data_IF_299880034183
#
_entry.id   IF_299880034183
#
_cell.length_a   1.000
_cell.length_b   1.000
_cell.length_c   1.000
_cell.angle_alpha   90.00
_cell.angle_beta   90.00
_cell.angle_gamma   90.00
#
_symmetry.space_group_name_H-M   'P 1'
#
loop_
_entity.id
_entity.type
_entity.pdbx_description
1 polymer ?
#
# COMPACT_ATOMS: atom_id res chain seq x y z
N UNK A 1 -10.46 12.66 -6.91
CA UNK A 1 -9.47 14.10 -7.24
C UNK A 1 -10.15 14.52 -6.02
N UNK A 2 -9.51 15.37 -5.16
CA UNK A 2 -10.07 16.29 -4.24
C UNK A 2 -11.33 17.12 -4.88
N UNK A 3 -11.34 17.94 -5.69
CA UNK A 3 -12.70 18.01 -6.09
C UNK A 3 -14.17 17.34 -6.31
N UNK A 4 -13.70 16.18 -6.39
CA UNK A 4 -14.50 15.09 -6.78
C UNK A 4 -15.35 14.57 -5.52
N UNK A 5 -13.88 15.03 -4.69
CA UNK A 5 -14.35 14.40 -2.84
C UNK A 5 -15.31 15.07 -2.61
N UNK A 6 -14.73 16.58 -2.19
CA UNK A 6 -15.85 17.36 -2.13
C UNK A 6 -17.15 17.36 -2.59
N UNK A 7 -17.63 17.44 -3.62
CA UNK A 7 -18.69 17.57 -4.38
C UNK A 7 -19.54 16.17 -3.63
N UNK A 8 -18.79 15.22 -3.63
CA UNK A 8 -19.12 13.72 -2.86
C UNK A 8 -19.85 14.10 -1.35
N UNK A 9 -19.10 15.04 -0.93
CA UNK A 9 -19.26 14.86 0.99
C UNK A 9 -20.14 16.11 0.92
N UNK A 10 -19.81 17.54 0.45
CA UNK A 10 -20.84 18.13 0.12
C UNK A 10 -22.86 17.41 -0.08
N UNK A 11 -22.41 16.48 -1.15
CA UNK A 11 -23.85 15.72 -1.38
C UNK A 11 -24.56 14.95 -0.60
N UNK A 12 -23.48 14.35 0.12
CA UNK A 12 -24.08 13.23 1.18
C UNK A 12 -24.41 13.97 2.46
N UNK A 13 -22.92 14.34 3.36
CA UNK A 13 -22.84 14.69 4.01
C UNK A 13 -23.44 15.97 5.02
N UNK A 14 -23.45 16.85 3.78
CA UNK A 14 -23.93 18.17 4.18
C UNK A 14 -24.96 18.64 2.97
N UNK A 15 -25.70 17.95 2.86
CA UNK A 15 -27.09 18.40 2.13
C UNK A 15 -27.17 19.54 1.13
N UNK A 16 -25.87 19.52 0.22
CA UNK A 16 -25.49 20.89 -0.50
C UNK A 16 -25.35 22.19 -0.11
N UNK A 17 -25.35 21.89 1.20
CA UNK A 17 -25.25 23.52 1.98
C UNK A 17 -23.85 24.39 1.54
N UNK A 18 -23.12 23.78 0.90
CA UNK A 18 -21.69 25.03 0.74
C UNK A 18 -22.55 24.89 -0.64
N UNK A 19 -21.82 26.23 -0.96
CA UNK A 19 -21.88 26.81 -2.53
C UNK A 19 -20.54 26.46 -3.08
N UNK A 20 -20.39 25.05 -4.34
CA UNK A 20 -19.23 25.02 -4.08
C UNK A 20 -18.71 24.56 -5.42
N UNK A 21 -17.50 25.39 -5.36
CA UNK A 21 -17.02 25.69 -7.29
C UNK A 21 -15.75 24.65 -7.22
N UNK A 22 -15.82 23.87 -8.33
CA UNK A 22 -14.61 22.64 -8.59
C UNK A 22 -13.91 23.17 -9.96
N UNK A 23 -12.53 24.17 -9.45
CA UNK A 23 -12.12 24.69 -10.73
C UNK A 23 -11.08 23.54 -11.22
N UNK A 24 -11.95 22.85 -12.64
CA UNK A 24 -10.95 21.36 -13.22
C UNK A 24 -9.54 21.42 -14.00
N UNK A 25 -8.92 20.41 -14.00
CA UNK A 25 -7.90 20.81 -13.98
C UNK A 25 -7.72 20.58 -15.94
N UNK A 26 -6.61 21.17 -16.46
CA UNK A 26 -6.70 21.59 -18.06
C UNK A 26 -5.22 20.33 -18.48
N UNK A 27 -5.60 19.64 -19.60
CA UNK A 27 -4.95 18.75 -19.91
C UNK A 27 -4.98 17.42 -19.23
N UNK A 28 -5.56 17.31 -18.35
CA UNK A 28 -5.22 15.75 -17.25
C UNK A 28 -6.35 14.89 -17.31
N UNK A 29 -5.96 13.96 -17.07
CA UNK A 29 -7.47 13.12 -17.27
C UNK A 29 -6.76 11.20 -16.17
N UNK A 30 -7.74 11.14 -15.98
CA UNK A 30 -7.13 9.77 -14.77
C UNK A 30 -6.43 8.72 -14.71
N UNK A 31 -5.81 8.42 -16.12
CA UNK A 31 -5.68 7.10 -16.54
C UNK A 31 -3.99 8.10 -16.65
N UNK A 32 -4.02 8.97 -16.69
CA UNK A 32 -2.14 9.37 -16.68
C UNK A 32 -1.38 9.54 -15.06
N UNK A 33 -0.42 8.69 -15.72
CA UNK A 33 1.00 8.75 -14.57
C UNK A 33 1.36 10.36 -14.46
N UNK A 34 1.91 10.65 -13.51
CA UNK A 34 2.70 12.21 -12.95
C UNK A 34 3.66 12.33 -13.96
N UNK A 35 4.51 11.36 -14.29
CA UNK A 35 5.76 11.57 -15.81
C UNK A 35 4.80 11.76 -16.99
N UNK A 36 3.35 11.63 -17.22
CA UNK A 36 3.12 11.86 -18.67
C UNK A 36 2.10 13.53 -18.44
N UNK A 37 2.42 13.95 -16.91
CA UNK A 37 1.89 15.36 -17.12
C UNK A 37 2.70 16.28 -17.83
N UNK A 38 4.15 15.69 -18.04
CA UNK A 38 5.39 16.62 -18.02
C UNK A 38 5.88 17.68 -17.11
N UNK A 39 5.23 17.69 -15.77
CA UNK A 39 5.22 18.45 -14.29
C UNK A 39 6.61 18.20 -13.98
N UNK A 40 7.33 18.67 -13.81
CA UNK A 40 8.62 18.15 -12.27
C UNK A 40 7.70 17.92 -11.00
N UNK A 41 8.32 16.95 -10.37
CA UNK A 41 7.93 16.62 -9.43
C UNK A 41 8.28 17.69 -8.05
N UNK A 42 7.69 18.10 -7.06
CA UNK A 42 7.57 18.57 -6.10
C UNK A 42 7.72 17.73 -4.79
N UNK A 43 8.22 17.47 -4.34
CA UNK A 43 8.21 17.01 -3.15
C UNK A 43 7.49 17.04 -1.94
N UNK A 44 6.37 16.49 -2.13
CA UNK A 44 5.51 16.84 -1.05
C UNK A 44 5.55 15.96 0.51
N UNK A 45 6.32 15.09 0.19
CA UNK A 45 7.02 14.16 1.61
C UNK A 45 7.87 13.92 2.00
N UNK A 46 8.79 13.88 2.88
CA UNK A 46 10.07 12.62 2.24
C UNK A 46 9.77 11.59 2.59
N UNK A 47 8.94 10.91 2.41
CA UNK A 47 8.49 9.48 2.41
C UNK A 47 8.04 9.65 0.85
N UNK A 48 7.17 10.86 -0.05
CA UNK A 48 7.16 10.63 -1.48
C UNK A 48 8.26 11.79 -2.38
N UNK A 49 9.27 11.02 -2.30
CA UNK A 49 10.34 12.12 -2.86
C UNK A 49 10.19 11.75 -4.39
N UNK A 50 9.60 11.30 -4.83
CA UNK A 50 9.26 10.93 -6.40
C UNK A 50 7.83 10.61 -6.89
N UNK A 51 7.72 11.09 -8.10
CA UNK A 51 6.31 11.03 -8.57
C UNK A 51 5.86 9.65 -8.79
N UNK A 52 6.26 8.79 -9.13
CA UNK A 52 6.51 7.21 -9.31
C UNK A 52 5.86 6.94 -7.52
N UNK A 53 6.41 7.30 -6.08
CA UNK A 53 6.50 6.73 -4.76
C UNK A 53 5.23 7.09 -4.62
N UNK A 54 4.05 7.98 -5.11
CA UNK A 54 2.38 8.32 -5.35
C UNK A 54 1.28 7.03 -5.35
N UNK A 55 2.23 5.88 -6.73
CA UNK A 55 1.81 5.35 -7.28
C UNK A 55 1.50 4.01 -5.94
N UNK A 56 2.45 3.84 -5.75
CA UNK A 56 3.43 2.56 -4.69
C UNK A 56 2.58 2.97 -3.10
N UNK A 57 1.94 4.11 -2.79
CA UNK A 57 2.04 3.95 -1.81
C UNK A 57 0.31 3.49 -1.39
N UNK A 58 -0.56 3.03 -2.33
CA UNK A 58 -1.92 2.14 -2.01
C UNK A 58 -1.04 0.81 -2.41
N UNK A 59 0.03 0.16 -2.69
CA UNK A 59 0.69 -0.87 -2.91
C UNK A 59 0.94 -1.45 -1.44
N UNK A 60 1.33 -0.67 -0.50
CA UNK A 60 2.27 -1.26 0.91
C UNK A 60 1.62 -0.69 2.02
N UNK A 61 1.03 0.61 1.85
CA UNK A 61 0.70 2.04 2.65
C UNK A 61 -0.21 1.29 3.85
N UNK A 62 -1.03 0.56 3.10
CA UNK A 62 -2.40 -0.05 4.79
C UNK A 62 -1.56 -0.78 5.74
N UNK A 63 -0.60 -1.76 4.87
CA UNK A 63 -0.37 -2.80 6.49
C UNK A 63 1.01 -1.95 6.49
N UNK A 64 1.59 -0.83 6.16
CA UNK A 64 2.89 0.07 7.43
C UNK A 64 2.41 0.26 8.36
N UNK A 65 0.67 0.84 8.22
CA UNK A 65 0.45 1.82 9.71
C UNK A 65 0.15 0.27 10.56
N UNK A 66 0.58 -0.94 10.80
CA UNK A 66 0.97 -1.84 11.88
C UNK A 66 1.99 -1.69 12.37
N UNK A 67 3.27 -1.19 11.38
CA UNK A 67 4.31 -0.78 12.32
C UNK A 67 5.06 -2.53 12.49
N UNK A 68 4.26 -3.21 11.69
CA UNK A 68 5.09 -5.11 11.73
C UNK A 68 5.94 -4.78 10.81
N UNK A 69 6.06 -4.53 9.59
CA UNK A 69 6.88 -4.61 8.76
C UNK A 69 7.39 -3.15 8.11
N UNK A 70 8.47 -3.23 7.68
CA UNK A 70 8.80 -2.40 6.84
C UNK A 70 8.57 -1.92 5.49
N UNK A 71 7.67 -0.49 5.15
CA UNK A 71 7.48 -0.55 3.56
C UNK A 71 8.26 0.33 3.08
N UNK A 72 9.79 0.40 2.88
CA UNK A 72 10.38 1.03 2.33
C UNK A 72 10.63 2.20 2.78
N UNK A 73 9.90 3.03 4.20
CA UNK A 73 9.98 4.23 4.70
C UNK A 73 11.72 4.10 5.69
N UNK A 74 11.99 4.90 5.48
CA UNK A 74 13.59 5.04 6.21
C UNK A 74 14.85 4.39 5.11
N UNK A 75 14.15 3.67 3.79
CA UNK A 75 14.90 3.12 3.11
C UNK A 75 14.49 3.98 1.66
N UNK A 76 15.71 4.18 0.47
CA UNK A 76 15.69 4.67 -0.34
C UNK A 76 14.10 3.94 -1.66
N UNK A 77 13.49 3.74 -1.29
CA UNK A 77 12.48 2.63 -1.69
C UNK A 77 11.04 3.08 -1.52
N UNK A 78 10.94 4.19 -0.61
CA UNK A 78 9.60 4.11 0.08
C UNK A 78 8.33 3.75 -0.74
N UNK A 79 7.41 2.76 -0.13
CA UNK A 79 6.29 2.10 -0.47
C UNK A 79 6.45 1.05 -1.28
N UNK A 80 7.93 1.10 -2.54
CA UNK A 80 8.27 -0.07 -3.46
C UNK A 80 8.69 -1.29 -2.70
N UNK A 81 8.48 -1.12 -1.53
CA UNK A 81 9.02 -2.49 -0.68
C UNK A 81 8.50 -3.13 0.40
N UNK A 82 8.01 -4.43 1.01
CA UNK A 82 7.98 -4.79 1.94
C UNK A 82 8.28 -5.89 2.74
N UNK A 83 9.34 -5.72 3.78
CA UNK A 83 10.13 -6.78 4.59
C UNK A 83 10.43 -6.76 5.96
N UNK A 84 11.15 -7.44 6.47
CA UNK A 84 10.81 -7.81 8.17
C UNK A 84 12.09 -8.83 8.25
N UNK A 85 13.08 -8.46 9.18
CA UNK A 85 14.45 -9.78 9.59
C UNK A 85 13.68 -10.75 9.75
N UNK A 86 12.30 -11.16 9.74
CA UNK A 86 12.12 -12.37 10.10
C UNK A 86 12.00 -13.34 8.72
N UNK A 87 11.68 -12.07 7.59
CA UNK A 87 11.26 -13.41 6.49
C UNK A 87 12.29 -13.77 5.27
N UNK A 88 12.27 -14.94 4.99
CA UNK A 88 13.35 -14.91 3.51
C UNK A 88 12.82 -14.85 2.34
N UNK A 89 14.16 -13.95 1.78
CA UNK A 89 13.17 -12.98 0.66
C UNK A 89 12.92 -13.58 -0.37
N UNK A 90 13.85 -14.74 -0.72
CA UNK A 90 13.44 -15.83 -1.72
C UNK A 90 12.29 -16.51 -2.06
N UNK A 91 12.18 -16.76 -0.74
CA UNK A 91 11.05 -17.86 -0.21
C UNK A 91 9.64 -17.35 -0.91
N UNK A 92 9.63 -15.73 0.26
CA UNK A 92 8.84 -14.66 -0.36
C UNK A 92 8.54 -14.67 -1.70
N UNK A 93 9.38 -13.94 -2.33
CA UNK A 93 9.35 -13.65 -4.18
C UNK A 93 8.97 -14.76 -5.04
N UNK A 94 9.11 -16.05 -4.51
CA UNK A 94 8.55 -17.15 -5.29
C UNK A 94 7.41 -17.78 -5.25
N UNK A 95 6.54 -17.45 -4.07
CA UNK A 95 5.42 -17.48 -3.38
C UNK A 95 4.73 -16.65 -4.35
N UNK A 96 4.83 -15.64 -4.11
CA UNK A 96 3.67 -14.17 -4.82
C UNK A 96 4.25 -14.16 -6.37
N UNK A 97 5.42 -14.58 -6.99
CA UNK A 97 5.45 -14.68 -8.60
C UNK A 97 4.54 -15.74 -8.84
N UNK A 98 4.56 -17.20 -8.28
CA UNK A 98 3.62 -18.14 -8.47
C UNK A 98 1.95 -17.73 -8.36
N UNK A 99 1.73 -16.22 -8.14
CA UNK A 99 0.36 -16.07 -8.11
C UNK A 99 -0.21 -15.54 -9.61
N UNK A 100 0.99 -15.40 -10.50
CA UNK A 100 0.82 -14.95 -11.69
C UNK A 100 -0.21 -13.53 -11.72
N UNK A 101 0.48 -12.75 -10.90
CA UNK A 101 -0.68 -11.23 -10.55
C UNK A 101 -0.41 -10.82 -12.42
N UNK A 102 -1.72 -10.18 -12.68
CA UNK A 102 -1.32 -9.32 -13.90
C UNK A 102 -0.62 -7.89 -13.86
N UNK A 103 -0.20 -7.56 -14.84
CA UNK A 103 1.74 -6.21 -14.66
C UNK A 103 2.25 -6.41 -13.32
N UNK A 104 2.72 -7.21 -12.43
CA UNK A 104 2.98 -7.35 -11.58
C UNK A 104 4.13 -8.85 -11.58
N UNK A 105 5.63 -8.10 -10.38
CA UNK A 105 6.28 -8.65 -10.55
C UNK A 105 7.00 -8.66 -9.32
N UNK A 106 7.39 -9.28 -8.78
CA UNK A 106 8.38 -9.51 -7.38
C UNK A 106 9.58 -9.89 -7.24
N UNK A 107 10.38 -8.75 -6.66
CA UNK A 107 12.34 -9.05 -6.63
C UNK A 107 12.58 -9.36 -5.51
N UNK A 108 13.40 -10.50 -4.75
CA UNK A 108 13.88 -10.46 -3.72
C UNK A 108 14.74 -9.35 -3.24
N UNK A 109 14.95 -8.65 -1.88
CA UNK A 109 15.46 -7.53 -2.19
C UNK A 109 16.36 -7.98 -0.39
N UNK A 110 17.18 -7.49 0.04
CA UNK A 110 17.86 -7.08 1.39
C UNK A 110 17.97 -5.79 1.65
N UNK A 111 17.54 -5.23 2.61
CA UNK A 111 17.74 -3.80 3.11
C UNK A 111 17.94 -3.59 4.19
N UNK A 112 18.26 -2.32 4.58
CA UNK A 112 18.43 -1.57 6.29
C UNK A 112 18.48 -0.65 6.17
N UNK A 113 17.08 -0.33 7.03
CA UNK A 113 16.20 1.03 7.27
C UNK A 113 17.06 2.12 8.17
N UNK A 114 17.05 3.12 7.50
CA UNK A 114 18.10 4.34 8.66
C UNK A 114 16.90 4.74 9.54
N UNK A 115 15.69 5.03 9.39
CA UNK A 115 14.71 4.97 10.68
C UNK A 115 13.30 4.22 9.97
N UNK A 116 12.55 4.47 11.39
CA UNK A 116 11.30 4.21 11.29
C UNK A 116 11.55 2.44 12.12
N UNK A 117 10.70 1.50 11.37
CA UNK A 117 10.59 0.10 11.71
C UNK A 117 11.93 -0.73 11.30
N UNK A 118 12.51 -1.81 12.35
CA UNK A 118 13.79 -2.30 12.22
C UNK A 118 14.59 -1.26 11.76
N UNK A 119 14.78 -0.21 12.44
CA UNK A 119 15.91 0.98 12.17
C UNK A 119 17.18 0.30 12.51
N UNK A 120 17.73 0.02 11.33
CA UNK A 120 19.37 -0.46 11.94
C UNK A 120 19.29 -1.86 11.64
N UNK A 121 18.23 -3.06 11.47
CA UNK A 121 18.84 -4.36 11.29
C UNK A 121 17.98 -4.40 9.92
N UNK A 122 18.77 -5.58 9.55
CA UNK A 122 18.81 -6.33 8.45
C UNK A 122 17.49 -7.18 8.05
N UNK A 123 16.58 -6.44 7.23
CA UNK A 123 15.16 -6.77 6.44
C UNK A 123 15.52 -7.72 5.77
N UNK A 124 14.93 -8.69 4.91
CA UNK A 124 14.43 -9.29 3.99
C UNK A 124 13.27 -8.85 3.26
N UNK A 125 12.64 -8.98 2.04
CA UNK A 125 11.32 -9.13 1.92
C UNK A 125 11.72 -8.79 0.66
N UNK A 126 10.61 -8.11 -0.60
CA UNK A 126 10.36 -8.30 -1.59
C UNK A 126 10.11 -6.72 -2.18
N UNK A 127 10.57 -6.53 -3.10
CA UNK A 127 10.63 -5.20 -4.00
C UNK A 127 9.52 -5.65 -5.38
N UNK A 128 8.18 -4.47 -5.00
CA UNK A 128 7.14 -5.21 -6.31
C UNK A 128 7.32 -4.08 -7.72
N UNK A 129 7.80 -4.65 -8.72
CA UNK A 129 7.34 -3.79 -9.92
C UNK A 129 6.28 -4.25 -10.61
N UNK A 130 5.67 -2.63 -11.14
CA UNK A 130 4.89 -2.47 -11.91
C UNK A 130 5.12 -2.85 -13.27
N UNK A 131 4.75 -3.48 -13.74
CA UNK A 131 5.38 -3.83 -15.49
C UNK A 131 3.88 -3.54 -16.23
N UNK A 132 2.85 -3.55 -15.68
CA UNK A 132 1.35 -2.81 -16.52
C UNK A 132 0.45 -2.60 -16.51
N UNK A 133 0.67 -0.97 -16.05
CA UNK A 133 -0.55 -0.33 -15.16
C UNK A 133 -1.40 -0.26 -15.14
N UNK A 134 -2.26 -0.71 -16.43
CA UNK A 134 -3.29 -0.75 -16.58
C UNK A 134 -4.23 -1.92 -16.14
N UNK A 135 -2.94 -3.07 -16.05
CA UNK A 135 -3.66 -4.53 -15.18
C UNK A 135 -3.82 -4.11 -13.97
N UNK A 136 -2.61 -3.39 -13.69
CA UNK A 136 -1.93 -3.94 -12.12
C UNK A 136 -3.17 -3.55 -11.07
N UNK A 137 -3.58 -4.17 -10.07
CA UNK A 137 -4.62 -3.80 -9.29
C UNK A 137 -3.41 -3.91 -7.89
N UNK A 138 -3.40 -2.43 -8.04
CA UNK A 138 -2.48 -2.10 -7.13
C UNK A 138 -2.64 -1.88 -5.28
N UNK A 139 -3.99 -2.08 -5.32
CA UNK A 139 -4.68 -1.99 -3.64
C UNK A 139 -4.74 -3.07 -3.22
N UNK A 140 -5.03 -4.01 -4.22
CA UNK A 140 -5.36 -5.77 -3.64
C UNK A 140 -3.38 -6.48 -3.14
N UNK A 141 -2.66 -5.88 -3.82
CA UNK A 141 -0.92 -6.46 -3.81
C UNK A 141 -0.96 -6.53 -2.49
N UNK A 142 -1.01 -5.64 -1.50
CA UNK A 142 -0.47 -5.69 -0.21
C UNK A 142 -1.27 -6.23 0.86
N UNK A 143 -2.74 -7.36 0.30
CA UNK A 143 -3.14 -7.73 0.69
C UNK A 143 -2.74 -9.35 0.33
N UNK A 144 -2.26 -9.58 -0.56
CA UNK A 144 -2.10 -10.77 -1.59
C UNK A 144 -0.63 -10.95 -0.73
N UNK A 145 0.42 -9.76 -0.69
CA UNK A 145 1.54 -10.40 -0.08
C UNK A 145 1.49 -10.92 1.61
N UNK A 146 0.90 -10.00 2.15
CA UNK A 146 0.04 -10.40 3.60
C UNK A 146 -0.16 -11.70 3.62
N UNK A 147 -1.21 -12.21 2.81
CA UNK A 147 -1.99 -13.45 2.65
C UNK A 147 -0.35 -14.44 2.76
N UNK A 148 0.35 -14.54 1.84
CA UNK A 148 1.41 -15.57 1.49
C UNK A 148 2.67 -15.80 2.49
N UNK A 149 2.98 -14.18 2.77
CA UNK A 149 3.37 -14.41 4.47
C UNK A 149 3.23 -15.09 5.36
N UNK A 150 1.84 -15.35 5.87
CA UNK A 150 0.67 -15.69 6.83
C UNK A 150 0.87 -17.52 6.71
N UNK A 151 0.97 -17.32 4.99
CA UNK A 151 0.76 -18.55 4.77
C UNK A 151 2.13 -19.38 4.97
N UNK A 152 2.96 -18.74 4.52
CA UNK A 152 4.55 -19.57 5.06
C UNK A 152 5.13 -19.21 6.44
N UNK A 153 4.98 -18.08 7.10
CA UNK A 153 5.20 -18.17 8.87
C UNK A 153 3.65 -17.86 9.57
N UNK A 154 3.12 -18.94 9.79
CA UNK A 154 1.83 -18.96 10.29
C UNK A 154 1.91 -18.27 12.00
N UNK A 155 3.05 -18.41 12.20
CA UNK A 155 3.21 -18.24 13.83
C UNK A 155 3.52 -17.07 13.96
N UNK A 156 3.30 -15.63 12.66
CA UNK A 156 3.90 -14.71 12.29
C UNK A 156 2.09 -13.67 12.62
N UNK A 157 1.45 -14.27 13.07
CA UNK A 157 -0.02 -13.57 13.28
C UNK A 157 -0.12 -12.10 13.63
N UNK A 158 -0.08 -11.26 12.05
CA UNK A 158 -0.29 -9.68 12.04
C UNK A 158 -0.81 -9.41 13.16
N UNK A 159 -2.56 -8.84 13.28
CA UNK A 159 -3.53 -8.97 14.47
C UNK A 159 -2.78 -9.34 15.66
N UNK A 160 -2.54 -9.99 16.12
CA UNK A 160 -2.18 -10.48 17.28
C UNK A 160 -0.78 -10.00 17.72
N UNK A 161 0.38 -9.78 16.73
CA UNK A 161 1.58 -9.72 16.87
C UNK A 161 1.72 -7.94 16.51
N UNK A 162 1.06 -7.34 16.11
CA UNK A 162 1.02 -5.68 15.87
C UNK A 162 0.86 -5.26 17.09
N UNK A 163 1.30 -3.58 16.76
CA UNK A 163 0.65 -2.90 17.75
C UNK A 163 -0.80 -2.34 17.59
N UNK A 164 -1.68 -3.44 18.38
CA UNK A 164 -2.75 -2.96 18.35
C UNK A 164 -3.57 -1.71 18.36
N UNK A 165 -3.11 -0.65 19.19
CA UNK A 165 -3.09 0.37 19.26
C UNK A 165 -3.61 1.21 17.73
N UNK A 166 -2.91 0.40 16.84
CA UNK A 166 -3.13 0.79 15.63
C UNK A 166 -4.69 1.00 14.86
N UNK A 167 -5.26 -0.24 15.05
CA UNK A 167 -5.87 -0.93 13.90
C UNK A 167 -7.23 0.14 14.13
N UNK A 168 -7.29 1.37 15.23
CA UNK A 168 -8.24 2.54 14.69
C UNK A 168 -7.35 3.29 13.57
N UNK A 169 -6.26 3.47 13.16
CA UNK A 169 -5.35 3.53 11.76
C UNK A 169 -5.89 3.18 10.85
N UNK A 170 -5.77 1.73 10.76
CA UNK A 170 -5.99 0.72 9.75
C UNK A 170 -7.23 1.04 9.14
N UNK A 171 -8.10 0.84 10.22
CA UNK A 171 -9.65 0.69 10.23
C UNK A 171 -9.98 2.04 9.39
N UNK A 172 -9.62 3.37 9.42
CA UNK A 172 -9.41 4.59 9.11
C UNK A 172 -9.11 4.08 7.77
N UNK A 173 -8.29 3.86 7.46
CA UNK A 173 -7.45 3.93 6.30
C UNK A 173 -8.34 3.02 5.29
N UNK A 174 -8.72 1.79 5.71
CA UNK A 174 -9.39 0.69 4.57
C UNK A 174 -11.00 1.66 4.68
N UNK A 175 -11.21 2.63 5.35
CA UNK A 175 -12.92 2.75 5.42
C UNK A 175 -14.07 2.12 6.31
N UNK A 176 -13.64 0.65 6.62
CA UNK A 176 -14.22 0.69 7.81
C UNK A 176 -13.35 -0.83 8.45
N UNK A 177 -13.70 -1.14 9.78
CA UNK A 177 -13.23 -2.49 10.51
C UNK A 177 -13.47 -3.54 9.90
N UNK A 178 -14.33 -3.78 8.80
CA UNK A 178 -14.86 -5.23 8.47
C UNK A 178 -13.77 -5.98 7.76
N UNK A 179 -12.70 -5.20 6.43
CA UNK A 179 -11.44 -5.33 6.07
C UNK A 179 -10.72 -6.27 6.88
N UNK A 180 -10.05 -5.96 8.39
CA UNK A 180 -9.27 -6.25 9.50
C UNK A 180 -10.14 -7.57 9.81
N UNK A 181 -11.94 -7.10 10.50
CA UNK A 181 -12.19 -8.63 11.06
C UNK A 181 -12.37 -9.70 9.95
N UNK A 182 -12.78 -9.89 8.53
CA UNK A 182 -12.49 -10.66 8.08
C UNK A 182 -11.26 -11.40 7.49
N UNK A 183 -10.39 -10.33 6.95
CA UNK A 183 -9.10 -10.89 6.55
C UNK A 183 -8.53 -11.48 7.73
N UNK A 184 -8.47 -11.13 8.66
CA UNK A 184 -7.51 -11.12 9.55
C UNK A 184 -8.04 -12.85 10.05
N UNK A 185 -9.39 -13.20 10.35
CA UNK A 185 -9.48 -14.55 10.57
C UNK A 185 -8.67 -15.73 9.31
N UNK A 186 -8.32 -15.72 8.54
CA UNK A 186 -7.99 -16.27 7.36
C UNK A 186 -6.79 -15.98 6.83
N UNK A 187 -6.71 -14.61 6.19
CA UNK A 187 -5.50 -14.20 5.88
C UNK A 187 -5.80 -14.63 4.39
N UNK A 188 -7.09 -14.25 4.11
CA UNK A 188 -7.53 -14.85 2.16
C UNK A 188 -8.35 -13.58 1.45
N UNK A 189 -7.61 -13.07 0.34
CA UNK A 189 -7.82 -11.97 -0.36
C UNK A 189 -9.34 -12.14 -0.40
N UNK A 190 -9.89 -12.82 -1.05
CA UNK A 190 -11.05 -13.94 -1.06
C UNK A 190 -12.82 -13.41 0.02
N UNK A 191 -11.84 -13.07 0.73
CA UNK A 191 -13.05 -12.57 1.89
C UNK A 191 -13.36 -11.39 2.12
N UNK A 192 -12.45 -10.46 1.01
CA UNK A 192 -12.29 -8.92 1.40
C UNK A 192 -12.50 -8.41 0.32
N UNK A 193 -11.98 -9.37 -1.21
CA UNK A 193 -12.29 -8.56 -2.40
C UNK A 193 -13.90 -7.71 -2.83
N UNK A 194 -14.61 -8.02 -2.21
CA UNK A 194 -15.60 -7.22 -2.42
C UNK A 194 -16.31 -6.23 -1.54
N UNK A 195 -15.33 -5.45 -0.51
CA UNK A 195 -15.15 -4.11 0.23
C UNK A 195 -14.47 -3.20 -0.25
#
# INVERSE_FOLDING_TARGET
>A
TPGELALYLNATDYENKCQLTVVKMEGWNRSMTWDETGLEWIVASPHVPQGKSAVFYPVTGIFGEFGYVNIGVGYTLPFEIMGAPWISADTLADALNALELPGIEFRPIHFKPYYSVFKGELCQGVQVHILDYDKARLSEIQFLIVQEMMRLWPERNWFELCNQKRFNMFDKVCGSGHIREEFGKRYLWEDIREY
#
